data_IF_126228451871
#
_entry.id   IF_126228451871
#
_cell.length_a   1.000
_cell.length_b   1.000
_cell.length_c   1.000
_cell.angle_alpha   90.00
_cell.angle_beta   90.00
_cell.angle_gamma   90.00
#
_symmetry.space_group_name_H-M   'P 1'
#
loop_
_entity.id
_entity.type
_entity.pdbx_description
1 polymer ?
#
# COMPACT_ATOMS: atom_id res chain seq x y z
N UNK A 1 31.19 21.80 -72.14
CA UNK A 1 31.72 20.88 -71.16
C UNK A 1 30.58 20.72 -70.42
N UNK A 2 29.31 19.77 -70.55
CA UNK A 2 28.17 19.75 -69.44
C UNK A 2 28.26 17.83 -69.07
N UNK A 3 28.62 17.65 -67.95
CA UNK A 3 28.86 16.34 -67.50
C UNK A 3 27.51 15.86 -66.88
N UNK A 4 26.63 15.05 -67.53
CA UNK A 4 25.17 14.26 -67.21
C UNK A 4 25.32 13.60 -65.69
N UNK A 5 24.95 13.79 -65.19
CA UNK A 5 25.53 12.79 -63.46
C UNK A 5 24.27 11.75 -63.67
N UNK A 6 23.89 10.93 -63.85
CA UNK A 6 23.13 9.57 -64.13
C UNK A 6 22.74 8.83 -62.58
N UNK A 7 21.63 9.78 -61.52
CA UNK A 7 21.51 9.25 -60.25
C UNK A 7 20.52 7.48 -60.46
N UNK A 8 21.06 6.64 -60.73
CA UNK A 8 20.55 5.51 -60.78
C UNK A 8 20.19 5.17 -59.02
N UNK A 9 18.09 5.26 -58.62
CA UNK A 9 17.62 5.08 -57.42
C UNK A 9 17.39 3.62 -57.04
N UNK A 10 18.47 3.07 -56.88
CA UNK A 10 17.79 1.74 -56.35
C UNK A 10 16.63 1.55 -55.33
N UNK A 11 15.04 1.32 -55.98
CA UNK A 11 14.26 1.69 -54.80
C UNK A 11 14.11 -0.26 -54.26
N UNK A 12 14.78 -0.28 -53.28
CA UNK A 12 15.13 -1.74 -52.30
C UNK A 12 13.35 -1.77 -51.70
N UNK A 13 12.79 -3.11 -52.24
CA UNK A 13 11.39 -3.21 -51.92
C UNK A 13 11.80 -4.34 -50.46
N UNK A 14 11.88 -3.42 -49.39
CA UNK A 14 12.14 -4.10 -48.06
C UNK A 14 10.74 -5.04 -47.60
N UNK A 15 10.73 -6.26 -48.05
CA UNK A 15 9.45 -7.03 -47.80
C UNK A 15 9.71 -6.83 -46.04
N UNK A 16 8.66 -6.42 -45.55
CA UNK A 16 8.13 -6.24 -43.82
C UNK A 16 7.63 -7.61 -43.82
N UNK A 17 8.22 -8.59 -43.44
CA UNK A 17 7.48 -10.32 -42.47
C UNK A 17 6.70 -9.56 -41.18
N UNK A 18 5.31 -10.06 -41.05
CA UNK A 18 4.65 -9.66 -39.88
C UNK A 18 5.38 -10.56 -39.12
N UNK A 19 6.25 -9.91 -38.44
CA UNK A 19 6.64 -10.69 -37.21
C UNK A 19 5.82 -11.43 -36.94
N UNK A 20 5.63 -12.73 -36.20
CA UNK A 20 4.64 -13.78 -35.82
C UNK A 20 4.96 -13.22 -34.42
N UNK A 21 3.75 -12.42 -33.77
CA UNK A 21 3.72 -12.02 -32.46
C UNK A 21 3.59 -13.11 -32.18
N UNK A 22 4.77 -13.61 -31.31
CA UNK A 22 4.19 -15.22 -30.12
C UNK A 22 3.34 -14.03 -29.37
N UNK A 23 2.23 -14.48 -29.29
CA UNK A 23 0.86 -14.09 -28.19
C UNK A 23 1.10 -15.53 -27.38
N UNK A 24 1.74 -15.14 -26.26
CA UNK A 24 1.84 -16.02 -25.52
C UNK A 24 2.80 -15.68 -24.07
N UNK A 25 2.60 -14.22 -23.88
CA UNK A 25 2.74 -13.77 -22.26
C UNK A 25 1.39 -14.23 -21.78
N UNK A 26 1.07 -14.98 -21.43
CA UNK A 26 0.49 -15.84 -20.02
C UNK A 26 0.47 -13.79 -18.93
N UNK A 27 -0.60 -13.45 -19.07
CA UNK A 27 -0.52 -12.25 -17.83
C UNK A 27 0.12 -13.00 -17.04
N UNK A 28 1.04 -12.12 -16.32
CA UNK A 28 1.17 -12.55 -15.23
C UNK A 28 0.22 -12.50 -13.99
N UNK A 29 0.20 -13.58 -13.78
CA UNK A 29 -1.14 -14.08 -12.88
C UNK A 29 -0.56 -13.24 -11.30
N UNK A 30 -1.85 -11.95 -10.72
CA UNK A 30 -1.98 -11.75 -9.36
C UNK A 30 -1.58 -12.71 -8.55
N UNK A 31 -0.07 -12.76 -8.02
CA UNK A 31 0.44 -13.61 -7.05
C UNK A 31 0.77 -12.66 -6.00
N UNK A 32 -0.04 -13.12 -4.93
CA UNK A 32 -0.02 -12.29 -3.48
C UNK A 32 1.52 -12.54 -3.11
N UNK A 33 2.32 -13.43 -3.03
CA UNK A 33 3.05 -14.00 -2.55
C UNK A 33 3.01 -14.96 -1.24
N UNK A 34 1.82 -15.31 -1.26
CA UNK A 34 1.56 -15.81 0.03
C UNK A 34 0.72 -15.04 1.08
N UNK A 35 0.51 -13.77 0.63
CA UNK A 35 0.56 -12.73 1.78
C UNK A 35 -1.36 -13.10 2.08
N UNK A 36 -1.22 -12.97 3.58
CA UNK A 36 -2.51 -13.14 4.67
C UNK A 36 -3.31 -11.59 4.41
N UNK A 37 -4.35 -11.19 3.64
CA UNK A 37 -5.71 -10.19 3.82
C UNK A 37 -6.50 -10.57 4.89
N UNK A 38 -6.73 -11.44 5.09
CA UNK A 38 -8.02 -11.89 6.60
C UNK A 38 -7.31 -13.29 6.85
N UNK A 39 -7.71 -13.83 8.07
CA UNK A 39 -7.79 -14.98 8.71
C UNK A 39 -9.02 -15.60 8.75
N UNK A 40 -10.17 -14.72 8.49
CA UNK A 40 -11.60 -15.02 8.38
C UNK A 40 -11.45 -16.73 7.42
N UNK A 41 -12.27 -17.53 7.93
CA UNK A 41 -12.45 -19.00 7.42
C UNK A 41 -13.34 -18.43 5.88
N UNK A 42 -13.25 -19.34 4.88
CA UNK A 42 -14.93 -19.01 4.10
C UNK A 42 -16.16 -19.91 4.95
N UNK A 43 -17.27 -19.38 4.66
CA UNK A 43 -18.50 -19.91 5.19
C UNK A 43 -19.31 -20.36 4.11
N UNK A 44 -19.16 -22.09 4.71
CA UNK A 44 -19.36 -22.68 3.50
C UNK A 44 -20.45 -23.41 3.68
N UNK A 45 -21.25 -22.75 4.99
CA UNK A 45 -22.56 -23.61 4.95
C UNK A 45 -24.04 -22.61 3.89
N UNK A 46 -23.73 -21.26 3.78
CA UNK A 46 -23.94 -20.44 2.56
C UNK A 46 -23.59 -20.83 1.46
N UNK A 47 -22.16 -20.92 1.01
CA UNK A 47 -21.79 -20.84 -0.62
C UNK A 47 -21.31 -22.00 -0.90
N UNK A 48 -21.07 -23.07 0.41
CA UNK A 48 -20.49 -24.21 -0.22
C UNK A 48 -19.52 -24.58 -0.49
N UNK A 49 -18.98 -26.10 -0.67
CA UNK A 49 -17.62 -26.30 -0.30
C UNK A 49 -16.71 -26.01 -1.95
N UNK A 50 -15.02 -25.93 -1.15
CA UNK A 50 -14.43 -26.09 -2.42
C UNK A 50 -13.62 -24.87 -2.84
N UNK A 51 -13.74 -24.87 -4.57
CA UNK A 51 -13.15 -24.39 -5.02
C UNK A 51 -14.00 -22.84 -5.32
N UNK A 52 -15.81 -23.47 -6.43
CA UNK A 52 -16.95 -22.66 -6.14
C UNK A 52 -17.76 -21.82 -5.12
N UNK A 53 -17.52 -22.18 -4.25
CA UNK A 53 -17.92 -21.99 -2.99
C UNK A 53 -17.07 -20.41 -2.71
N UNK A 54 -15.57 -20.86 -2.49
CA UNK A 54 -14.67 -19.93 -2.32
C UNK A 54 -14.84 -18.19 -3.21
N UNK A 55 -14.80 -18.95 -4.52
CA UNK A 55 -14.95 -17.89 -5.93
C UNK A 55 -16.44 -16.82 -5.32
N UNK A 56 -17.39 -17.55 -5.35
CA UNK A 56 -18.57 -17.21 -5.08
C UNK A 56 -18.82 -16.15 -3.67
N UNK A 57 -17.99 -16.86 -2.47
CA UNK A 57 -17.91 -15.89 -1.52
C UNK A 57 -17.09 -14.57 -1.88
N UNK A 58 -16.33 -15.06 -2.56
CA UNK A 58 -15.32 -13.83 -3.04
C UNK A 58 -16.06 -12.50 -3.84
N UNK A 59 -16.83 -12.55 -4.54
CA UNK A 59 -17.42 -11.88 -5.49
C UNK A 59 -18.13 -11.05 -4.27
N UNK A 60 -19.27 -12.17 -3.85
CA UNK A 60 -19.90 -11.25 -2.67
C UNK A 60 -19.32 -10.66 -2.03
N UNK A 61 -18.20 -10.39 -1.16
CA UNK A 61 -17.68 -9.61 -0.44
C UNK A 61 -17.13 -8.67 -1.17
N UNK A 62 -16.70 -8.61 -2.37
CA UNK A 62 -15.94 -7.84 -3.25
C UNK A 62 -17.33 -6.80 -3.52
N UNK A 63 -18.97 -7.28 -4.29
CA UNK A 63 -20.39 -6.74 -4.48
C UNK A 63 -20.52 -5.66 -2.96
N UNK A 64 -20.03 -6.21 -1.73
CA UNK A 64 -20.83 -5.49 -0.71
C UNK A 64 -19.70 -4.75 0.08
N UNK A 65 -18.75 -5.23 -0.05
CA UNK A 65 -17.54 -4.28 0.42
C UNK A 65 -17.37 -2.78 -0.55
N UNK A 66 -17.23 -3.13 -1.78
CA UNK A 66 -17.87 -1.44 -2.89
C UNK A 66 -19.01 -1.16 -2.46
N UNK A 67 -20.63 -1.81 -2.32
CA UNK A 67 -21.28 -0.94 -1.90
C UNK A 67 -20.96 -0.29 0.06
N UNK A 68 -20.71 -0.56 0.68
CA UNK A 68 -20.03 -0.80 2.26
C UNK A 68 -18.44 0.94 1.60
N UNK A 69 -17.93 1.07 1.05
CA UNK A 69 -17.40 1.99 0.44
C UNK A 69 -18.11 3.29 0.05
N UNK A 70 -19.37 3.10 -1.47
CA UNK A 70 -19.49 4.02 -1.75
C UNK A 70 -20.64 4.91 -0.56
N UNK A 71 -20.87 3.91 0.34
CA UNK A 71 -21.71 4.66 1.52
C UNK A 71 -21.11 4.91 2.33
N UNK A 72 -19.42 5.32 2.45
CA UNK A 72 -18.46 5.99 2.97
C UNK A 72 -18.01 5.16 4.61
N UNK A 73 -18.14 4.31 4.82
CA UNK A 73 -18.02 3.00 5.80
C UNK A 73 -16.72 2.01 5.39
N UNK A 74 -15.58 3.07 5.23
CA UNK A 74 -14.52 2.57 4.55
C UNK A 74 -13.98 1.19 5.56
N UNK A 75 -14.17 1.64 6.98
CA UNK A 75 -13.78 -0.08 7.52
C UNK A 75 -14.30 -1.06 7.51
N UNK A 76 -15.66 -1.18 6.90
CA UNK A 76 -16.36 -2.22 6.90
C UNK A 76 -15.67 -2.70 5.17
N UNK A 77 -15.70 -1.51 4.43
CA UNK A 77 -15.36 -1.95 3.15
C UNK A 77 -13.77 -2.42 2.87
N UNK A 78 -12.69 -2.18 3.91
CA UNK A 78 -11.42 -2.96 3.91
C UNK A 78 -11.77 -4.05 4.48
N UNK A 79 -12.34 -4.47 5.10
CA UNK A 79 -12.65 -5.56 6.17
C UNK A 79 -12.72 -6.92 4.91
N UNK A 80 -14.49 -6.28 4.49
CA UNK A 80 -14.60 -6.95 3.11
C UNK A 80 -14.35 -7.46 1.93
N UNK A 81 -13.15 -6.36 1.15
CA UNK A 81 -12.65 -6.19 0.22
C UNK A 81 -11.12 -7.38 0.23
N UNK A 82 -10.85 -6.89 1.43
CA UNK A 82 -9.54 -7.61 1.99
C UNK A 82 -9.91 -9.54 1.97
N UNK A 83 -10.87 -9.38 2.55
CA UNK A 83 -11.02 -10.79 2.56
C UNK A 83 -11.58 -11.37 1.56
N UNK A 84 -12.52 -10.64 0.16
CA UNK A 84 -12.22 -10.73 -0.72
C UNK A 84 -11.52 -11.51 -1.50
N UNK A 85 -10.08 -10.39 -1.48
CA UNK A 85 -9.17 -10.77 -2.04
C UNK A 85 -8.07 -11.85 -1.26
N UNK A 86 -8.38 -12.32 -0.08
CA UNK A 86 -7.63 -13.64 0.44
C UNK A 86 -8.36 -14.86 0.07
N UNK A 87 -9.54 -14.68 -0.27
CA UNK A 87 -10.70 -15.95 -1.16
C UNK A 87 -10.43 -16.02 -2.68
N UNK A 88 -10.19 -15.20 -3.46
CA UNK A 88 -10.07 -14.99 -4.92
C UNK A 88 -8.31 -13.72 -4.65
N UNK A 89 -7.30 -14.31 -4.62
CA UNK A 89 -5.79 -13.34 -4.77
C UNK A 89 -5.38 -13.20 -6.44
N UNK A 90 -6.26 -13.75 -7.21
CA UNK A 90 -6.49 -13.43 -8.75
C UNK A 90 -6.93 -12.35 -9.34
N UNK A 91 -8.01 -11.88 -8.35
CA UNK A 91 -9.34 -10.78 -9.28
C UNK A 91 -8.50 -9.55 -9.09
N UNK A 92 -8.17 -8.91 -10.17
CA UNK A 92 -7.54 -7.60 -10.15
C UNK A 92 -8.24 -6.38 -9.64
N UNK A 93 -9.76 -6.40 -10.01
CA UNK A 93 -10.92 -5.44 -9.48
C UNK A 93 -11.23 -5.43 -7.68
N UNK A 94 -11.26 -6.73 -7.24
CA UNK A 94 -10.79 -7.01 -5.47
C UNK A 94 -9.60 -6.28 -5.16
N UNK A 95 -8.35 -6.22 -6.02
CA UNK A 95 -7.45 -6.13 -5.10
C UNK A 95 -7.33 -4.23 -5.59
N UNK A 96 -8.18 -3.98 -6.76
CA UNK A 96 -8.49 -2.24 -7.06
C UNK A 96 -9.07 -1.56 -6.25
N UNK A 97 -10.23 -2.14 -5.63
CA UNK A 97 -11.20 -1.77 -4.78
C UNK A 97 -10.67 -1.89 -3.19
N UNK A 98 -9.86 -3.28 -2.65
CA UNK A 98 -8.65 -3.36 -1.57
C UNK A 98 -8.25 -1.96 -1.49
N UNK A 99 -7.08 -1.44 -2.34
CA UNK A 99 -6.19 -0.26 -2.61
C UNK A 99 -7.12 0.55 -2.11
N UNK A 100 -8.24 1.38 -3.38
CA UNK A 100 -9.21 2.28 -3.31
C UNK A 100 -9.81 3.03 -1.76
N UNK A 101 -10.07 1.79 -0.65
CA UNK A 101 -10.59 1.74 0.48
C UNK A 101 -9.69 2.17 1.44
N UNK A 102 -8.41 1.43 1.43
CA UNK A 102 -7.11 1.72 2.35
C UNK A 102 -6.91 3.14 1.90
N UNK A 103 -6.85 3.19 0.74
CA UNK A 103 -6.14 5.25 0.46
C UNK A 103 -7.03 6.04 0.94
N UNK A 104 -8.90 5.31 0.73
CA UNK A 104 -9.74 6.58 1.67
C UNK A 104 -9.17 6.98 2.95
N UNK A 105 -9.04 5.73 3.85
CA UNK A 105 -8.69 5.61 4.88
C UNK A 105 -7.45 6.55 5.54
N UNK A 106 -6.65 6.23 4.87
CA UNK A 106 -5.33 7.41 4.81
C UNK A 106 -5.49 8.52 4.77
N UNK A 107 -6.12 8.92 3.62
CA UNK A 107 -6.67 9.86 3.32
C UNK A 107 -7.38 11.19 4.22
N UNK A 108 -8.78 10.08 4.97
CA UNK A 108 -9.13 10.40 6.12
C UNK A 108 -8.12 10.84 7.67
N UNK A 109 -7.14 10.33 7.66
CA UNK A 109 -6.50 9.96 8.48
C UNK A 109 -5.34 11.44 8.58
N UNK A 110 -5.11 11.49 6.96
CA UNK A 110 -4.58 12.71 6.78
C UNK A 110 -4.87 14.60 6.83
N UNK A 111 -6.17 14.10 6.91
CA UNK A 111 -7.13 15.50 6.77
C UNK A 111 -7.46 16.03 8.31
N UNK A 112 -7.83 14.50 8.95
CA UNK A 112 -8.08 14.71 10.27
C UNK A 112 -6.59 15.77 10.78
N UNK A 113 -5.73 15.48 10.44
CA UNK A 113 -4.48 15.97 11.11
C UNK A 113 -4.06 15.08 12.22
N UNK A 114 -4.07 13.95 11.75
CA UNK A 114 -4.06 13.04 13.01
C UNK A 114 -2.44 12.84 13.58
N UNK A 115 -1.89 12.98 14.32
CA UNK A 115 -0.73 13.57 14.38
C UNK A 115 0.00 11.93 14.41
N UNK A 116 0.02 10.52 14.08
CA UNK A 116 -0.06 9.03 13.95
C UNK A 116 -0.98 8.66 12.64
N UNK A 117 -0.16 9.19 11.69
CA UNK A 117 -0.52 7.80 10.29
C UNK A 117 -0.44 7.01 10.47
N UNK A 118 -0.87 6.11 10.47
CA UNK A 118 -0.49 4.71 10.58
C UNK A 118 0.46 4.13 9.19
N UNK A 119 1.56 3.44 10.03
CA UNK A 119 2.42 3.39 9.08
C UNK A 119 2.44 2.30 8.88
N UNK A 120 1.72 1.00 9.07
CA UNK A 120 1.58 -0.16 8.59
C UNK A 120 0.35 -0.16 7.36
N UNK A 121 -0.70 0.40 7.58
CA UNK A 121 -1.71 1.09 6.39
C UNK A 121 -1.33 1.38 5.47
N UNK A 122 -0.22 2.64 5.54
CA UNK A 122 0.58 3.10 4.66
C UNK A 122 1.66 2.61 3.46
N UNK A 123 2.52 0.99 4.37
CA UNK A 123 3.05 0.33 3.54
C UNK A 123 2.15 -0.66 2.87
N UNK A 124 0.98 -1.13 3.17
CA UNK A 124 0.02 -2.53 2.86
C UNK A 124 -0.37 -1.68 1.43
N UNK A 125 -0.99 -0.20 1.67
CA UNK A 125 -1.80 0.19 0.95
C UNK A 125 -0.39 0.32 -0.54
N UNK A 126 0.58 1.00 -0.17
CA UNK A 126 1.76 0.91 -0.91
C UNK A 126 2.34 -0.12 -1.91
N UNK A 127 2.30 -1.10 -1.23
CA UNK A 127 2.61 -2.71 -1.90
C UNK A 127 1.28 -2.88 -2.69
N UNK A 128 0.27 -3.33 -2.33
CA UNK A 128 -0.64 -3.23 -3.05
C UNK A 128 -1.11 -2.48 -3.92
N UNK A 129 -0.60 -0.91 -4.13
CA UNK A 129 -0.58 -0.68 -5.31
C UNK A 129 0.91 -0.85 -6.06
N UNK A 130 1.54 -1.49 -5.38
CA UNK A 130 3.09 -1.98 -6.57
C UNK A 130 2.71 -2.93 -6.81
N UNK A 131 1.90 -4.27 -6.20
CA UNK A 131 0.84 -5.10 -6.81
C UNK A 131 0.29 -4.66 -8.09
N UNK A 132 -0.51 -3.95 -8.30
CA UNK A 132 -1.57 -3.32 -9.44
C UNK A 132 -1.00 -2.56 -9.91
N UNK A 133 0.75 -1.86 -10.34
CA UNK A 133 1.24 -1.54 -11.02
C UNK A 133 2.20 -2.53 -11.97
N UNK A 134 2.68 -3.21 -11.21
CA UNK A 134 3.31 -4.34 -12.01
C UNK A 134 2.55 -5.42 -12.94
N UNK A 135 1.15 -5.44 -13.18
CA UNK A 135 0.23 -6.56 -13.30
C UNK A 135 -0.67 -6.02 -14.51
N UNK A 136 -0.65 -7.12 -15.39
CA UNK A 136 -0.99 -6.50 -16.51
C UNK A 136 -2.54 -6.48 -16.49
N UNK A 137 -2.93 -5.52 -15.61
CA UNK A 137 -4.69 -4.86 -15.39
C UNK A 137 -5.04 -4.11 -16.16
N UNK A 138 -6.21 -3.37 -16.21
CA UNK A 138 -6.44 -2.69 -17.42
C UNK A 138 -5.48 -0.99 -17.63
N UNK A 139 -5.30 -0.54 -18.54
CA UNK A 139 -4.60 0.33 -18.64
C UNK A 139 -4.78 1.87 -17.64
N UNK A 140 -5.86 1.89 -17.60
CA UNK A 140 -6.22 2.67 -16.75
C UNK A 140 -6.20 2.57 -14.96
N UNK A 141 -6.57 1.79 -14.90
CA UNK A 141 -6.11 0.83 -13.46
C UNK A 141 -4.36 0.80 -13.22
N UNK A 142 -3.72 0.80 -14.02
CA UNK A 142 -2.06 0.77 -13.51
C UNK A 142 -1.62 1.80 -13.57
N UNK A 143 -2.41 3.18 -14.59
CA UNK A 143 -1.99 4.72 -14.47
C UNK A 143 -2.71 4.97 -13.23
N UNK A 144 -3.48 4.63 -12.80
CA UNK A 144 -4.37 4.78 -11.18
C UNK A 144 -3.09 4.35 -10.02
N UNK A 145 -2.61 2.95 -10.44
CA UNK A 145 -1.77 2.50 -9.19
C UNK A 145 -0.32 3.31 -9.34
N UNK A 146 0.22 3.47 -10.63
CA UNK A 146 1.35 4.08 -10.46
C UNK A 146 1.19 5.77 -9.99
N UNK A 147 0.41 6.46 -9.98
CA UNK A 147 -0.12 7.44 -9.75
C UNK A 147 -0.39 7.50 -8.32
N UNK A 148 -0.92 6.37 -7.26
CA UNK A 148 -0.95 6.55 -5.96
C UNK A 148 0.40 6.07 -5.33
N UNK A 149 0.72 5.17 -6.23
CA UNK A 149 2.32 4.35 -5.30
C UNK A 149 3.32 6.17 -5.16
N UNK A 150 2.70 6.50 -6.53
CA UNK A 150 3.78 7.57 -6.06
C UNK A 150 3.64 8.45 -5.24
N UNK A 151 2.37 8.78 -4.96
CA UNK A 151 2.05 9.95 -4.09
C UNK A 151 2.61 9.19 -2.37
N UNK A 152 1.96 7.99 -2.43
CA UNK A 152 2.17 7.25 -0.68
C UNK A 152 3.80 7.30 -0.79
N UNK A 153 4.71 7.07 -1.73
CA UNK A 153 6.04 6.69 -1.29
C UNK A 153 6.48 8.75 -1.29
N UNK A 154 5.71 9.87 -1.84
CA UNK A 154 6.26 11.04 -1.10
C UNK A 154 5.46 11.04 0.26
N UNK A 155 4.40 10.54 0.65
CA UNK A 155 4.30 10.89 2.80
C UNK A 155 4.75 10.41 3.28
N UNK A 156 5.35 8.95 3.08
CA UNK A 156 6.24 7.87 3.40
C UNK A 156 8.10 8.63 3.31
N UNK A 157 8.10 9.13 2.78
CA UNK A 157 9.30 9.62 2.44
C UNK A 157 9.58 11.27 3.08
N UNK A 158 8.23 11.77 3.71
CA UNK A 158 8.12 13.06 4.47
C UNK A 158 7.91 12.65 6.07
N UNK A 159 7.42 11.92 6.20
CA UNK A 159 7.31 10.92 7.87
C UNK A 159 8.55 10.21 7.87
N UNK A 160 9.32 9.70 7.35
CA UNK A 160 11.04 9.20 7.62
C UNK A 160 11.67 10.58 7.69
N UNK A 161 11.79 11.48 7.34
CA UNK A 161 12.43 12.93 7.62
C UNK A 161 12.08 13.22 8.54
N UNK A 162 10.62 13.66 8.92
CA UNK A 162 10.20 13.85 10.30
C UNK A 162 10.53 13.49 11.46
N UNK A 163 10.90 11.95 11.58
CA UNK A 163 10.88 10.82 12.28
C UNK A 163 12.47 11.14 13.12
N UNK A 164 13.72 11.45 11.47
CA UNK A 164 14.85 11.99 11.21
C UNK A 164 14.87 13.05 12.31
N UNK A 165 13.97 14.26 11.69
CA UNK A 165 14.41 15.47 12.50
C UNK A 165 14.13 15.61 14.00
N UNK A 166 12.93 14.53 14.73
CA UNK A 166 12.67 15.01 15.73
C UNK A 166 13.89 14.38 16.67
N UNK A 167 15.11 15.02 16.75
CA UNK A 167 15.99 14.76 17.43
C UNK A 167 15.19 13.91 19.32
N UNK A 168 15.74 12.60 19.06
CA UNK A 168 15.31 12.17 20.53
C UNK A 168 16.02 12.76 21.82
N UNK A 169 15.19 13.32 22.50
CA UNK A 169 14.91 13.95 23.54
C UNK A 169 16.26 13.79 24.47
N UNK A 170 17.01 14.65 24.07
CA UNK A 170 18.25 14.23 25.16
C UNK A 170 18.28 14.88 26.41
N UNK A 171 17.39 13.84 27.22
CA UNK A 171 16.68 14.62 28.78
C UNK A 171 16.49 13.83 29.93
N UNK A 172 15.99 12.58 29.72
CA UNK A 172 16.46 11.76 30.85
C UNK A 172 17.02 11.71 31.84
N UNK A 173 18.49 11.63 31.16
CA UNK A 173 20.35 10.89 31.98
C UNK A 173 20.11 12.51 32.67
N UNK A 174 20.10 13.77 32.48
CA UNK A 174 20.10 14.96 33.14
C UNK A 174 19.21 15.37 34.33
N UNK A 175 17.95 14.42 34.12
CA UNK A 175 17.53 15.17 35.70
C UNK A 175 17.55 14.34 37.12
N UNK A 176 18.19 12.75 36.76
CA UNK A 176 18.48 12.26 37.49
C UNK A 176 19.23 12.73 38.40
N UNK A 177 20.98 13.12 37.51
CA UNK A 177 22.20 13.71 38.53
C UNK A 177 21.93 14.70 38.64
N UNK A 178 20.84 15.40 38.73
CA UNK A 178 20.41 17.05 39.27
C UNK A 178 19.65 16.82 40.74
N UNK A 179 18.99 15.55 40.98
CA UNK A 179 18.03 14.77 41.88
C UNK A 179 18.91 14.35 43.55
N UNK A 180 19.69 14.00 42.94
CA UNK A 180 21.23 13.39 43.89
C UNK A 180 21.70 14.11 44.59
N UNK A 181 21.78 15.44 44.00
CA UNK A 181 23.02 16.44 44.89
C UNK A 181 21.95 17.37 46.05
N UNK A 182 20.55 17.30 45.76
CA UNK A 182 19.66 18.26 46.46
C UNK A 182 19.44 17.65 47.97
N UNK A 183 19.51 16.31 47.87
CA UNK A 183 18.79 15.35 49.05
C UNK A 183 19.95 15.07 50.07
N UNK A 184 21.41 15.33 49.70
CA UNK A 184 22.56 14.81 50.37
C UNK A 184 22.88 16.14 51.19
N UNK A 185 22.05 16.96 50.94
CA UNK A 185 22.30 18.63 52.14
C UNK A 185 21.29 18.59 52.86
N UNK A 186 20.14 18.17 52.91
CA UNK A 186 19.14 18.08 53.60
C UNK A 186 19.18 16.95 55.02
N UNK A 187 19.96 16.04 54.98
CA UNK A 187 20.24 15.12 56.12
C UNK A 187 21.28 15.44 57.45
N UNK A 188 21.65 16.78 56.87
CA UNK A 188 23.00 17.26 57.79
C UNK A 188 21.83 18.31 59.08
N UNK A 189 20.73 18.24 59.42
CA UNK A 189 20.84 19.43 60.55
C UNK A 189 20.00 18.69 61.81
N UNK A 190 20.72 18.24 62.88
CA UNK A 190 20.84 17.73 64.00
C UNK A 190 19.28 18.00 65.09
N UNK A 191 18.70 16.94 65.38
CA UNK A 191 17.89 17.32 65.73
C UNK A 191 17.72 17.95 67.38
N UNK A 192 16.88 19.37 67.09
CA UNK A 192 17.14 20.30 68.78
C UNK A 192 16.40 19.52 69.93
N UNK A 193 17.05 19.50 70.92
CA UNK A 193 16.81 18.78 71.86
C UNK A 193 15.49 19.93 72.86
N UNK A 194 14.72 19.44 73.98
CA UNK A 194 14.23 20.37 74.29
C UNK A 194 13.81 19.63 76.11
N UNK A 195 14.44 20.14 76.75
CA UNK A 195 14.17 19.98 78.34
C UNK A 195 12.94 19.73 78.75
#
# INVERSE_FOLDING_TARGET
MQKKNSFVLCLGLMVLLPGIALADAISPNITSGGKVYSEERPQKDFFGTGMSGRLSEASYLRFTGEHSFDDGDVETAIKKLGKAVHLDPNDPTGHVLYARAMTSKLNQQLRKGTPAVDKELLSECLEEWKLLWRHDADTSEQMEAKGQARRLMRVMKVMAKEESETPAAPNSAKLAAGKEKVNRKVAEKEPFKFD
#
